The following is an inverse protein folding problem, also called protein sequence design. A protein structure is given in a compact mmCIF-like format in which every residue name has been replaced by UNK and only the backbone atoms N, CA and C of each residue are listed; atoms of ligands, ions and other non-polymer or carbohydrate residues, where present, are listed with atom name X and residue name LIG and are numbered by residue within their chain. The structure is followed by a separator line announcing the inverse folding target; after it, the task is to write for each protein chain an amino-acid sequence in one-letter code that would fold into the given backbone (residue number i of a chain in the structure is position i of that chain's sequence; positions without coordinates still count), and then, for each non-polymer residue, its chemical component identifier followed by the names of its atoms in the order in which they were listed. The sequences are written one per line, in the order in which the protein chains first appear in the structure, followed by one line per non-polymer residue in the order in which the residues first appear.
data_IF_379436728637
#
_entry.id   IF_379436728637
#
_cell.length_a   1.000
_cell.length_b   1.000
_cell.length_c   1.000
_cell.angle_alpha   90.00
_cell.angle_beta   90.00
_cell.angle_gamma   90.00
#
_symmetry.space_group_name_H-M   'P 1'
#
loop_
_entity.id
_entity.type
_entity.pdbx_description
1 polymer ?
#
# COMPACT_ATOMS: atom_id res chain seq x y z
N UNK A 1 -65.14 40.69 -0.69
CA UNK A 1 -62.65 40.94 -0.41
C UNK A 1 -62.52 39.35 0.70
N UNK A 2 -62.61 38.10 0.03
CA UNK A 2 -61.81 36.98 0.88
C UNK A 2 -60.48 37.31 0.03
N UNK A 3 -59.43 37.46 1.40
CA UNK A 3 -57.98 37.39 1.25
C UNK A 3 -57.93 35.97 0.19
N UNK A 4 -56.53 36.36 -1.06
CA UNK A 4 -55.89 35.72 -1.94
C UNK A 4 -54.82 34.98 -1.27
N UNK A 5 -54.21 35.35 0.18
CA UNK A 5 -53.39 34.61 0.91
C UNK A 5 -52.63 33.31 0.92
N UNK A 6 -53.59 32.78 1.05
CA UNK A 6 -52.93 31.15 0.78
C UNK A 6 -52.09 30.61 -0.47
N UNK A 7 -52.26 31.08 -1.26
CA UNK A 7 -51.76 30.86 -2.32
C UNK A 7 -50.19 31.40 -2.67
N UNK A 8 -50.22 33.02 -2.07
CA UNK A 8 -49.27 33.18 -2.57
C UNK A 8 -47.88 32.37 -1.57
N UNK A 9 -48.45 32.29 -0.24
CA UNK A 9 -47.68 31.37 0.70
C UNK A 9 -47.67 29.82 -0.18
N UNK A 10 -48.12 29.59 -0.74
CA UNK A 10 -47.50 27.84 -1.08
C UNK A 10 -46.54 28.36 -2.62
N UNK A 11 -46.84 28.81 -3.13
CA UNK A 11 -46.12 29.22 -4.20
C UNK A 11 -44.20 29.77 -3.46
N UNK A 12 -44.25 30.68 -2.79
CA UNK A 12 -43.42 31.07 -1.91
C UNK A 12 -42.36 29.56 -1.40
N UNK A 13 -42.90 28.96 -0.64
CA UNK A 13 -42.57 27.80 -0.05
C UNK A 13 -42.11 26.90 -1.66
N UNK A 14 -42.87 26.25 -2.58
CA UNK A 14 -42.89 25.86 -3.70
C UNK A 14 -41.17 26.51 -4.41
N UNK A 15 -41.33 27.50 -4.44
CA UNK A 15 -39.66 28.33 -4.84
C UNK A 15 -38.61 28.32 -4.48
N UNK A 16 -38.65 28.34 -2.79
CA UNK A 16 -37.72 28.32 -1.80
C UNK A 16 -37.05 26.84 -2.10
N UNK A 17 -38.12 25.80 -2.16
CA UNK A 17 -37.50 24.24 -1.54
C UNK A 17 -37.08 23.89 -2.83
N UNK A 18 -37.52 25.03 -4.47
CA UNK A 18 -37.34 24.34 -5.76
C UNK A 18 -35.40 24.64 -5.46
N UNK A 19 -35.08 26.08 -5.23
CA UNK A 19 -33.85 26.43 -5.05
C UNK A 19 -33.07 25.68 -3.73
N UNK A 20 -33.15 25.27 -2.68
CA UNK A 20 -32.40 24.68 -2.05
C UNK A 20 -32.38 23.48 -2.78
N UNK A 21 -33.35 22.40 -3.71
CA UNK A 21 -32.92 21.32 -4.29
C UNK A 21 -31.93 21.85 -5.22
N UNK A 22 -31.95 22.70 -5.61
CA UNK A 22 -30.91 22.89 -6.98
C UNK A 22 -29.72 23.19 -6.42
N UNK A 23 -29.47 23.88 -5.43
CA UNK A 23 -28.09 23.93 -4.68
C UNK A 23 -27.60 22.85 -3.69
N UNK A 24 -28.68 21.95 -3.64
CA UNK A 24 -28.01 20.66 -2.84
C UNK A 24 -27.64 19.58 -3.90
N UNK A 25 -28.17 19.73 -5.03
CA UNK A 25 -27.83 18.63 -6.04
C UNK A 25 -26.46 19.16 -6.90
N UNK A 26 -26.08 20.39 -6.46
CA UNK A 26 -24.69 21.09 -7.32
C UNK A 26 -23.68 20.84 -6.17
N UNK A 27 -24.30 20.59 -4.63
CA UNK A 27 -23.28 20.66 -3.66
C UNK A 27 -22.55 19.10 -3.53
N UNK A 28 -23.93 18.40 -4.00
CA UNK A 28 -23.63 17.09 -4.29
C UNK A 28 -22.61 17.09 -5.17
N UNK A 29 -22.93 17.08 -6.18
CA UNK A 29 -22.11 17.41 -7.96
C UNK A 29 -20.57 17.52 -7.79
N UNK A 30 -20.34 18.74 -6.83
CA UNK A 30 -19.35 19.07 -6.17
C UNK A 30 -18.42 18.25 -5.38
N UNK A 31 -19.01 17.93 -4.89
CA UNK A 31 -18.10 16.86 -3.61
C UNK A 31 -18.20 15.75 -4.39
N UNK A 32 -18.87 14.76 -5.46
CA UNK A 32 -18.08 13.75 -5.94
C UNK A 32 -17.34 14.08 -6.81
N UNK A 33 -17.16 14.97 -7.59
CA UNK A 33 -16.12 15.41 -8.08
C UNK A 33 -14.49 15.71 -7.82
N UNK A 34 -14.62 16.44 -6.70
CA UNK A 34 -13.71 16.52 -6.08
C UNK A 34 -12.91 14.75 -5.60
N UNK A 35 -14.17 14.36 -5.11
CA UNK A 35 -13.79 12.55 -4.42
C UNK A 35 -13.27 12.03 -5.95
N UNK A 36 -13.61 12.35 -6.68
CA UNK A 36 -13.60 11.58 -8.37
C UNK A 36 -11.82 11.81 -8.73
N UNK A 37 -11.20 13.19 -8.67
CA UNK A 37 -10.56 13.97 -8.75
C UNK A 37 -9.20 13.07 -7.47
N UNK A 38 -9.94 13.71 -6.30
CA UNK A 38 -8.93 13.51 -5.62
C UNK A 38 -8.62 11.24 -5.63
N UNK A 39 -9.23 10.64 -5.94
CA UNK A 39 -8.89 8.82 -6.22
C UNK A 39 -8.06 8.77 -7.57
N UNK A 40 -8.03 9.63 -8.41
CA UNK A 40 -7.24 9.68 -9.46
C UNK A 40 -6.01 10.17 -9.21
N UNK A 41 -5.78 11.27 -8.68
CA UNK A 41 -4.34 11.61 -8.01
C UNK A 41 -4.05 10.69 -7.33
N UNK A 42 -4.76 9.93 -6.75
CA UNK A 42 -4.12 8.88 -5.60
C UNK A 42 -3.43 7.67 -6.32
N UNK A 43 -4.29 7.19 -7.53
CA UNK A 43 -4.12 6.21 -8.11
C UNK A 43 -2.15 6.76 -8.52
N UNK A 44 -2.36 7.94 -9.71
CA UNK A 44 -0.81 7.92 -9.94
C UNK A 44 0.18 8.23 -8.70
N UNK A 45 -0.29 8.10 -7.64
CA UNK A 45 0.97 8.44 -6.94
C UNK A 45 1.65 7.16 -6.45
N UNK A 46 0.41 6.16 -6.45
CA UNK A 46 0.43 5.14 -5.69
C UNK A 46 1.14 4.14 -7.01
N UNK A 47 0.46 4.34 -8.24
CA UNK A 47 1.47 3.75 -9.26
C UNK A 47 2.88 4.42 -8.94
N UNK A 48 3.18 5.47 -9.11
CA UNK A 48 4.56 6.09 -9.60
C UNK A 48 4.97 5.47 -8.27
N UNK A 49 4.84 4.88 -6.79
CA UNK A 49 5.07 4.74 -5.48
C UNK A 49 5.58 3.65 -5.93
N UNK A 50 4.34 2.27 -6.38
CA UNK A 50 4.91 0.97 -6.69
C UNK A 50 6.19 0.86 -7.74
N UNK A 51 6.07 1.50 -8.64
CA UNK A 51 7.38 1.23 -9.91
C UNK A 51 8.51 1.57 -8.88
N UNK A 52 8.90 2.54 -7.82
CA UNK A 52 9.55 2.90 -7.42
C UNK A 52 9.82 1.43 -6.25
N UNK A 53 9.29 1.31 -5.69
CA UNK A 53 9.31 -0.16 -4.90
C UNK A 53 9.38 -1.44 -5.66
N UNK A 54 9.30 -1.94 -6.85
CA UNK A 54 9.37 -2.45 -8.05
C UNK A 54 10.99 -2.22 -8.30
N UNK A 55 11.25 -1.38 -8.60
CA UNK A 55 12.91 -0.57 -9.23
C UNK A 55 13.91 -0.97 -7.78
N UNK A 56 13.38 -0.76 -6.39
CA UNK A 56 14.11 -0.57 -5.28
C UNK A 56 14.52 -2.17 -5.24
N UNK A 57 13.66 -2.95 -5.22
CA UNK A 57 13.45 -4.74 -5.07
C UNK A 57 14.06 -5.15 -5.99
N UNK A 58 14.07 -4.90 -6.89
CA UNK A 58 14.67 -5.77 -7.89
C UNK A 58 16.61 -5.45 -7.94
N UNK A 59 16.30 -3.87 -7.74
CA UNK A 59 17.93 -3.52 -8.07
C UNK A 59 18.25 -4.22 -6.66
N UNK A 60 17.91 -4.03 -5.12
CA UNK A 60 18.62 -4.85 -4.74
C UNK A 60 18.98 -6.59 -4.49
N UNK A 61 18.38 -7.33 -5.10
CA UNK A 61 18.15 -8.26 -5.71
C UNK A 61 19.63 -9.08 -6.60
N UNK A 62 19.66 -7.90 -7.95
CA UNK A 62 20.30 -7.87 -8.75
C UNK A 62 22.20 -7.57 -8.18
N UNK A 63 21.98 -6.34 -7.39
CA UNK A 63 22.57 -6.58 -6.73
C UNK A 63 23.38 -7.89 -5.63
N UNK A 64 22.53 -8.01 -4.89
CA UNK A 64 22.59 -9.08 -4.16
C UNK A 64 23.17 -10.42 -4.76
N UNK A 65 22.64 -10.98 -5.75
CA UNK A 65 23.09 -12.16 -6.98
C UNK A 65 24.95 -11.73 -7.65
N UNK A 66 25.34 -10.50 -7.23
CA UNK A 66 26.67 -10.68 -8.02
C UNK A 66 27.60 -11.30 -7.47
N UNK A 67 28.81 -11.74 -7.83
CA UNK A 67 29.99 -12.61 -7.07
C UNK A 67 30.77 -12.03 -6.58
N UNK A 68 31.06 -12.33 -5.19
CA UNK A 68 31.62 -11.60 -4.59
C UNK A 68 33.32 -11.31 -4.55
N UNK A 69 33.79 -10.26 -4.36
CA UNK A 69 34.76 -9.84 -5.06
C UNK A 69 35.09 -9.15 -6.20
N UNK A 70 34.27 -8.96 -6.84
CA UNK A 70 34.37 -8.67 -8.66
C UNK A 70 34.27 -7.01 -8.09
N UNK A 71 33.18 -6.52 -7.64
CA UNK A 71 33.21 -5.18 -7.10
C UNK A 71 32.27 -4.68 -6.30
N UNK A 72 32.74 -4.29 -4.90
CA UNK A 72 32.23 -3.56 -4.12
C UNK A 72 30.84 -3.10 -3.86
N UNK A 73 29.65 -3.86 -3.88
CA UNK A 73 28.68 -3.34 -4.16
C UNK A 73 27.69 -3.19 -2.66
N UNK A 74 28.61 -3.10 -1.59
CA UNK A 74 27.81 -2.63 -0.71
C UNK A 74 27.28 -1.25 -0.06
N UNK A 75 27.31 -0.07 -0.85
CA UNK A 75 27.13 0.74 -1.32
C UNK A 75 25.74 0.90 -2.25
N UNK A 76 25.55 0.22 -3.22
CA UNK A 76 24.53 -0.04 -3.94
C UNK A 76 23.64 -0.83 -2.72
N UNK A 77 23.68 -2.04 -2.39
CA UNK A 77 22.66 -2.33 -0.95
C UNK A 77 22.87 -1.90 -0.19
N UNK A 78 23.01 -0.57 0.71
CA UNK A 78 22.89 -0.13 1.26
C UNK A 78 22.09 0.80 0.77
N UNK A 79 22.24 2.06 -0.37
CA UNK A 79 21.14 2.34 -1.22
C UNK A 79 19.95 2.01 -0.95
N UNK A 80 19.80 1.39 -2.07
CA UNK A 80 18.57 0.04 -2.11
C UNK A 80 17.87 -0.07 -0.69
N UNK A 81 18.45 -0.51 0.38
CA UNK A 81 17.80 -0.59 1.48
C UNK A 81 17.45 0.53 2.64
N UNK A 82 17.79 1.45 2.16
CA UNK A 82 17.51 2.81 2.48
C UNK A 82 15.90 3.30 1.44
N UNK A 83 16.42 3.17 0.30
CA UNK A 83 15.12 3.22 -0.54
C UNK A 83 13.64 2.26 0.13
N UNK A 84 13.96 0.72 0.58
CA UNK A 84 13.14 0.03 0.68
C UNK A 84 12.61 0.87 1.95
N UNK A 85 13.47 0.99 2.59
CA UNK A 85 12.34 2.00 4.49
C UNK A 85 11.96 3.13 3.89
N UNK A 86 12.08 4.20 3.02
CA UNK A 86 11.51 5.53 2.14
C UNK A 86 10.21 5.00 2.36
N UNK A 87 10.10 3.56 0.84
CA UNK A 87 9.26 3.80 0.24
C UNK A 87 8.39 2.80 1.69
N UNK A 88 8.74 1.79 2.05
CA UNK A 88 8.07 1.29 3.26
C UNK A 88 7.39 2.44 4.35
N UNK A 89 8.12 3.59 4.36
CA UNK A 89 7.01 4.74 5.18
C UNK A 89 6.13 5.32 4.44
N UNK A 90 6.50 5.82 3.27
CA UNK A 90 5.65 6.62 2.25
C UNK A 90 3.95 5.70 2.01
N UNK A 91 4.63 4.55 2.04
CA UNK A 91 3.29 3.13 1.76
C UNK A 91 2.38 3.14 2.63
N UNK A 92 2.60 3.56 3.88
CA UNK A 92 1.69 3.59 5.28
C UNK A 92 0.98 4.92 4.97
N UNK A 93 1.18 5.78 4.32
CA UNK A 93 0.39 6.76 3.59
C UNK A 93 -0.34 6.28 3.02
N UNK A 94 -0.56 5.98 1.82
CA UNK A 94 -1.55 5.13 1.03
C UNK A 94 -2.19 3.92 1.53
N UNK A 95 -1.60 3.02 2.09
CA UNK A 95 -2.14 1.97 2.75
C UNK A 95 -2.67 1.49 4.03
N UNK A 96 -3.33 2.72 4.42
CA UNK A 96 -3.82 2.38 6.44
C UNK A 96 -3.34 1.06 6.91
N UNK A 97 -2.99 0.76 7.97
CA UNK A 97 -3.13 -0.53 8.51
C UNK A 97 -4.77 -0.75 9.05
N UNK A 98 -5.38 -2.07 8.39
CA UNK A 98 -7.00 -2.68 8.53
C UNK A 98 -6.64 -2.87 9.88
N UNK A 99 -8.01 -2.49 10.75
CA UNK A 99 -8.63 -2.81 12.42
C UNK A 99 -9.46 -3.84 12.08
N UNK A 100 -9.28 -4.69 10.97
CA UNK A 100 -9.82 -5.82 11.09
C UNK A 100 -9.28 -6.80 11.78
N UNK A 101 -10.26 -7.26 13.28
CA UNK A 101 -10.48 -8.63 13.43
C UNK A 101 -9.21 -9.39 14.09
N UNK A 102 -8.01 -9.66 13.38
CA UNK A 102 -6.96 -10.50 13.76
C UNK A 102 -5.60 -9.88 14.56
N UNK A 103 -6.09 -8.55 14.60
CA UNK A 103 -4.90 -7.81 15.29
C UNK A 103 -5.10 -7.12 17.01
N UNK A 104 -6.64 -7.42 17.64
CA UNK A 104 -6.92 -6.45 18.85
C UNK A 104 -5.69 -6.84 19.73
N UNK A 105 -4.93 -7.44 19.69
CA UNK A 105 -3.71 -7.61 20.69
C UNK A 105 -3.03 -7.22 20.99
N UNK A 106 -2.34 -6.58 20.19
CA UNK A 106 -0.80 -6.14 20.07
C UNK A 106 -0.55 -4.38 19.98
N UNK A 107 -1.43 -4.03 20.40
CA UNK A 107 -1.20 -2.58 20.05
C UNK A 107 -0.88 -1.49 21.56
N UNK A 108 -1.05 -2.21 22.95
CA UNK A 108 -0.97 -1.18 23.91
C UNK A 108 0.15 -0.73 23.67
N UNK A 109 0.29 0.82 23.54
CA UNK A 109 1.44 1.70 23.64
C UNK A 109 2.31 1.70 22.49
N UNK A 110 1.63 1.08 21.32
CA UNK A 110 2.15 1.83 19.94
C UNK A 110 1.82 2.92 19.52
N UNK A 111 2.15 4.40 18.81
CA UNK A 111 1.66 4.98 17.87
C UNK A 111 0.29 4.91 17.43
N UNK A 112 -0.03 5.41 17.28
CA UNK A 112 -1.80 5.53 16.76
C UNK A 112 -1.40 5.02 15.12
N UNK A 113 -0.67 5.67 14.16
CA UNK A 113 -0.32 5.12 12.98
C UNK A 113 0.16 3.78 12.40
N UNK A 114 0.56 2.86 13.86
CA UNK A 114 1.30 2.08 13.95
C UNK A 114 0.26 0.42 14.57
N UNK A 115 -1.24 1.10 14.68
CA UNK A 115 -1.77 0.15 15.25
C UNK A 115 -2.75 -0.83 14.03
N UNK A 116 -2.82 -1.84 14.49
CA UNK A 116 -3.19 -2.46 12.95
C UNK A 116 -2.36 -3.62 12.54
N UNK A 117 -3.28 -4.24 11.66
CA UNK A 117 -2.23 -5.63 10.72
C UNK A 117 -2.06 -4.74 9.77
N UNK A 118 -0.43 -4.43 9.59
CA UNK A 118 0.27 -4.07 8.23
C UNK A 118 -0.15 -4.64 6.78
N UNK A 119 -0.55 -4.14 6.11
CA UNK A 119 -1.18 -4.65 4.60
C UNK A 119 0.56 -5.11 4.12
N UNK A 120 -0.06 -6.47 3.43
CA UNK A 120 0.62 -7.51 2.82
C UNK A 120 1.94 -6.67 2.19
N UNK A 121 1.15 -5.59 0.91
CA UNK A 121 2.07 -5.17 0.33
C UNK A 121 3.09 -4.33 1.09
N UNK A 122 3.32 -3.71 1.78
CA UNK A 122 4.44 -3.08 3.07
C UNK A 122 5.31 -4.36 3.42
N UNK A 123 4.76 -5.80 3.53
CA UNK A 123 5.97 -6.89 3.89
C UNK A 123 7.02 -7.39 3.17
N UNK A 124 6.55 -6.78 1.56
CA UNK A 124 7.76 -7.36 0.53
C UNK A 124 8.68 -6.10 0.60
N UNK A 125 8.77 -4.77 1.10
CA UNK A 125 9.29 -3.38 1.20
C UNK A 125 10.18 -4.00 2.34
N UNK A 126 9.55 -4.68 3.68
CA UNK A 126 10.59 -4.76 4.84
C UNK A 126 11.14 -6.17 4.80
N UNK A 127 10.73 -6.94 3.83
CA UNK A 127 11.75 -8.24 3.42
C UNK A 127 13.39 -7.52 2.87
N UNK A 128 13.05 -6.68 1.64
CA UNK A 128 14.10 -6.37 0.82
C UNK A 128 15.17 -5.49 2.01
N UNK A 129 14.31 -4.78 2.93
CA UNK A 129 15.04 -3.90 3.85
C UNK A 129 15.74 -4.98 4.65
N UNK A 130 15.61 -5.66 5.24
CA UNK A 130 15.59 -6.90 5.95
C UNK A 130 16.87 -7.48 5.96
N UNK A 131 16.94 -8.22 4.98
CA UNK A 131 17.45 -9.16 3.52
C UNK A 131 18.82 -7.87 3.59
N UNK A 132 18.60 -6.81 2.90
CA UNK A 132 19.94 -6.18 2.80
C UNK A 132 20.46 -5.80 3.93
N UNK A 133 19.84 -5.73 5.16
CA UNK A 133 20.80 -5.71 6.53
C UNK A 133 21.56 -7.17 6.85
N UNK A 134 21.08 -7.83 6.48
CA UNK A 134 21.67 -9.19 7.05
C UNK A 134 22.57 -9.67 5.93
N UNK A 135 22.42 -9.23 4.96
CA UNK A 135 23.31 -9.43 3.37
C UNK A 135 24.58 -9.70 4.16
N UNK A 136 25.26 -8.27 4.51
CA UNK A 136 26.59 -7.90 4.71
C UNK A 136 27.63 -9.11 5.52
N UNK A 137 26.76 -9.09 6.91
CA UNK A 137 27.06 -10.83 7.67
C UNK A 137 26.63 -12.26 7.49
N UNK A 138 26.12 -12.13 6.70
CA UNK A 138 25.26 -13.44 6.40
C UNK A 138 26.64 -14.42 5.48
N UNK A 139 26.54 -15.68 5.74
CA UNK A 139 27.24 -16.81 5.38
C UNK A 139 26.57 -16.89 3.81
N UNK A 140 27.97 -17.24 2.79
CA UNK A 140 27.55 -17.06 1.41
C UNK A 140 26.31 -18.25 1.41
N UNK A 141 26.18 -18.97 2.30
CA UNK A 141 24.91 -19.89 1.50
C UNK A 141 24.02 -18.94 1.92
N UNK A 142 23.99 -18.87 3.11
CA UNK A 142 22.25 -17.70 3.55
C UNK A 142 22.16 -16.46 2.89
N UNK A 143 23.19 -16.00 2.21
CA UNK A 143 22.97 -15.00 1.39
C UNK A 143 22.23 -15.73 0.12
N UNK A 144 22.72 -16.49 -0.45
CA UNK A 144 21.60 -17.17 -1.54
C UNK A 144 20.13 -17.61 -1.13
N UNK A 145 20.17 -17.35 0.39
CA UNK A 145 18.40 -17.84 0.76
C UNK A 145 17.95 -16.25 0.63
N UNK A 146 18.69 -15.45 1.25
CA UNK A 146 18.34 -13.80 1.51
C UNK A 146 17.87 -13.14 -0.30
N UNK A 147 19.14 -13.56 -1.04
CA UNK A 147 18.70 -13.00 -2.18
C UNK A 147 17.42 -13.65 -3.31
N UNK A 148 17.35 -14.89 -2.72
CA UNK A 148 15.90 -15.78 -3.15
C UNK A 148 14.75 -14.83 -2.25
N UNK A 149 14.84 -14.43 -1.49
CA UNK A 149 13.64 -14.08 -0.50
C UNK A 149 13.23 -12.38 -0.83
N UNK A 150 14.42 -12.20 -1.03
CA UNK A 150 14.08 -10.42 -2.32
C UNK A 150 13.74 -10.90 -3.48
N UNK A 151 13.63 -11.66 -4.27
CA UNK A 151 13.12 -12.04 -5.63
C UNK A 151 11.60 -12.48 -4.90
N UNK A 152 11.44 -13.04 -4.72
CA UNK A 152 10.06 -13.55 -3.82
C UNK A 152 9.28 -12.60 -3.50
N UNK A 153 9.71 -11.53 -2.85
CA UNK A 153 9.33 -9.87 -2.38
C UNK A 153 9.34 -9.40 -3.27
N UNK A 154 10.25 -8.94 -4.42
CA UNK A 154 10.01 -8.35 -5.39
C UNK A 154 7.99 -8.88 -6.20
N UNK A 155 8.61 -10.32 -6.59
CA UNK A 155 7.22 -11.06 -7.59
C UNK A 155 6.23 -10.90 -6.67
N UNK A 156 6.04 -10.99 -5.37
CA UNK A 156 4.51 -10.71 -4.65
C UNK A 156 4.41 -9.30 -4.27
N UNK A 157 5.55 -8.34 -4.97
CA UNK A 157 5.07 -6.79 -4.67
C UNK A 157 4.09 -6.69 -5.83
N UNK A 158 4.87 -6.95 -6.76
CA UNK A 158 4.08 -6.57 -8.01
C UNK A 158 2.34 -7.25 -8.25
N UNK A 159 2.34 -8.71 -7.93
CA UNK A 159 1.46 -9.32 -7.65
C UNK A 159 0.41 -8.84 -6.65
N UNK A 160 0.35 -7.93 -5.75
CA UNK A 160 -0.44 -7.06 -4.40
C UNK A 160 -0.53 -6.33 -5.22
N UNK A 161 0.30 -5.48 -5.98
CA UNK A 161 -0.08 -4.03 -6.71
C UNK A 161 -0.95 -4.34 -8.20
N UNK A 162 -0.83 -5.23 -8.64
CA UNK A 162 -1.70 -5.66 -9.71
C UNK A 162 -3.06 -5.65 -9.21
N UNK A 163 -2.90 -7.06 -8.16
CA UNK A 163 -4.58 -6.50 -7.70
C UNK A 163 -5.06 -5.20 -6.61
N UNK A 164 -3.97 -4.87 -6.60
CA UNK A 164 -4.56 -3.06 -5.68
C UNK A 164 -5.30 -2.20 -6.79
N UNK A 165 -4.13 -2.44 -7.74
CA UNK A 165 -4.63 -1.56 -9.05
C UNK A 165 -5.67 -2.04 -10.05
N UNK A 166 -5.81 -3.14 -10.44
CA UNK A 166 -7.12 -3.63 -10.66
C UNK A 166 -7.96 -3.78 -10.20
N UNK A 167 -8.51 -3.93 -8.44
CA UNK A 167 -9.24 -3.24 -8.25
C UNK A 167 -10.12 -2.17 -8.46
N UNK A 168 -9.58 -0.93 -8.62
CA UNK A 168 -10.16 -0.01 -9.06
C UNK A 168 -10.71 -0.04 -10.74
N UNK A 169 -10.89 -1.16 -10.99
CA UNK A 169 -11.09 -1.13 -12.50
C UNK A 169 -12.06 -2.02 -12.24
N UNK A 170 -12.20 -3.42 -11.62
CA UNK A 170 -13.20 -4.73 -11.27
C UNK A 170 -13.88 -4.41 -9.63
N UNK A 171 -15.06 -3.53 -9.96
CA UNK A 171 -16.07 -3.63 -8.20
C UNK A 171 -15.93 -4.71 -7.64
N UNK A 172 -15.21 -5.79 -7.46
CA UNK A 172 -15.40 -6.99 -6.82
C UNK A 172 -14.87 -7.18 -5.48
N UNK A 173 -15.23 -7.05 -4.63
CA UNK A 173 -15.22 -6.99 -2.95
C UNK A 173 -14.85 -8.45 -2.48
N UNK A 174 -12.73 -8.39 -2.51
CA UNK A 174 -12.59 -9.49 -1.62
C UNK A 174 -11.92 -8.17 0.06
N UNK A 175 -11.88 -8.39 0.97
CA UNK A 175 -11.12 -7.49 1.53
C UNK A 175 -9.53 -7.87 1.88
N UNK A 176 -9.14 -6.37 2.12
CA UNK A 176 -7.56 -6.03 1.90
C UNK A 176 -7.09 -7.09 3.37
N UNK A 177 -6.84 -8.46 3.15
CA UNK A 177 -6.67 -9.51 4.02
C UNK A 177 -5.52 -9.19 4.41
N UNK A 178 -5.56 -8.94 5.70
CA UNK A 178 -4.10 -8.28 6.85
C UNK A 178 -2.95 -9.03 6.67
N UNK A 179 -2.01 -8.04 6.44
CA UNK A 179 -0.76 -8.93 6.28
C UNK A 179 -0.25 -9.95 8.43
N UNK A 180 0.13 -11.04 7.79
CA UNK A 180 0.65 -11.32 9.44
C UNK A 180 2.06 -10.97 9.86
N UNK A 181 2.12 -10.22 11.06
CA UNK A 181 3.50 -9.41 11.51
C UNK A 181 4.71 -10.66 11.74
N UNK A 182 4.48 -11.22 10.94
CA UNK A 182 5.26 -12.85 11.00
C UNK A 182 6.93 -12.61 11.52
N UNK A 183 7.74 -12.94 11.92
CA UNK A 183 8.91 -12.83 12.05
C UNK A 183 10.20 -13.42 10.76
N UNK A 184 10.86 -12.44 10.41
CA UNK A 184 11.62 -13.17 9.04
C UNK A 184 12.06 -13.93 8.75
N UNK A 185 12.12 -14.81 9.74
CA UNK A 185 12.50 -16.40 9.97
C UNK A 185 10.96 -17.23 9.15
N UNK A 186 10.39 -16.71 9.33
CA UNK A 186 8.69 -17.33 8.52
C UNK A 186 9.01 -17.07 7.13
N UNK A 187 9.38 -16.22 7.01
CA UNK A 187 9.17 -15.31 5.49
C UNK A 187 10.51 -15.83 4.71
N UNK A 188 11.43 -16.42 5.09
CA UNK A 188 12.31 -16.73 4.94
C UNK A 188 12.15 -18.41 4.51
N UNK A 189 11.27 -19.19 5.39
CA UNK A 189 11.51 -20.58 5.44
C UNK A 189 10.15 -20.43 4.68
N UNK A 190 9.61 -20.30 4.17
CA UNK A 190 7.93 -19.75 3.19
C UNK A 190 9.10 -19.66 1.61
N UNK A 191 9.89 -18.92 1.74
CA UNK A 191 10.66 -18.24 0.64
C UNK A 191 11.92 -19.82 0.13
N UNK A 192 12.20 -20.03 0.63
CA UNK A 192 13.66 -21.57 0.81
C UNK A 192 12.24 -22.68 0.84
N UNK A 193 11.32 -23.23 0.85
CA UNK A 193 10.63 -23.87 0.74
C UNK A 193 9.89 -24.05 -0.80
N UNK A 194 9.61 -22.57 -1.15
CA UNK A 194 9.23 -22.45 -2.40
C UNK A 194 10.51 -22.42 -3.61
N UNK A 195 11.18 -21.78 -3.09
CA UNK A 195 12.49 -21.99 -4.29
C UNK A 195 13.10 -23.74 -4.40
N UNK A 196 12.66 -24.42 -3.03
CA UNK A 196 12.88 -26.29 -3.66
C UNK A 196 11.93 -26.94 -4.11
N UNK A 197 10.79 -25.84 -4.15
CA UNK A 197 9.87 -26.79 -5.50
C UNK A 197 9.69 -26.59 -6.91
N UNK A 198 11.18 -25.59 -7.92
CA UNK A 198 10.83 -25.49 -8.92
C UNK A 198 12.40 -25.99 -9.61
#
# INVERSE_FOLDING_TARGET
MTHDWPQLVSVSVGLIGAILGIFGAMFSYYQWQKRARAEDLRYEEVLKWSLQGIAALRGLHFNMQAPHGTVDRSAEITAASKQCSILLDQGRLFFANSKEGACKDLGKGRLRVNQGCRPKILDCLKVGYLAAKEWSEASEARRKDLSGATELAAQKFVDYMQMELGRSIVGDAEPASGGTSNPLNVYLNEACTYSRRI
#
